data_IF_036236867327
#
_entry.id   IF_036236867327
#
_cell.length_a   1.000
_cell.length_b   1.000
_cell.length_c   1.000
_cell.angle_alpha   90.00
_cell.angle_beta   90.00
_cell.angle_gamma   90.00
#
_symmetry.space_group_name_H-M   'P 1'
#
loop_
_entity.id
_entity.type
_entity.pdbx_description
1 polymer ?
#
# COMPACT_ATOMS: atom_id res chain seq x y z
N UNK A 1 -11.27 -11.11 9.37
CA UNK A 1 -10.16 -9.59 9.04
C UNK A 1 -9.21 -10.47 8.34
N UNK A 2 -9.00 -9.80 7.09
CA UNK A 2 -8.64 -10.57 6.07
C UNK A 2 -7.85 -10.33 5.16
N UNK A 3 -6.04 -10.64 5.11
CA UNK A 3 -5.17 -10.01 4.17
C UNK A 3 -4.67 -10.81 3.36
N UNK A 4 -5.00 -10.15 1.95
CA UNK A 4 -4.78 -10.99 0.72
C UNK A 4 -3.52 -10.71 0.19
N UNK A 5 -2.76 -11.36 0.16
CA UNK A 5 -1.10 -10.79 -0.62
C UNK A 5 -0.87 -11.58 -2.04
N UNK A 6 -1.24 -11.39 -3.45
CA UNK A 6 -0.47 -11.77 -4.57
C UNK A 6 0.09 -11.12 -5.54
N UNK A 7 0.65 -11.32 -6.51
CA UNK A 7 1.65 -10.20 -7.05
C UNK A 7 0.35 -9.24 -7.87
N UNK A 8 -0.73 -9.68 -8.19
CA UNK A 8 -1.60 -8.91 -8.84
C UNK A 8 -2.34 -7.82 -7.57
N UNK A 9 -2.20 -8.21 -6.33
CA UNK A 9 -3.22 -7.42 -5.74
C UNK A 9 -3.06 -7.78 -4.20
N UNK A 10 -3.18 -6.30 -3.56
CA UNK A 10 -2.57 -6.56 -1.74
C UNK A 10 -4.27 -5.77 -1.00
N UNK A 11 -4.83 -6.48 -0.54
CA UNK A 11 -5.63 -6.14 -0.02
C UNK A 11 -5.07 -5.84 1.68
N UNK A 12 -5.06 -5.02 2.34
CA UNK A 12 -4.73 -4.71 3.63
C UNK A 12 -6.12 -4.50 4.90
N UNK A 13 -5.79 -4.82 5.99
CA UNK A 13 -7.29 -3.57 6.43
C UNK A 13 -6.90 -3.01 6.88
N UNK A 14 -7.99 -1.94 6.82
CA UNK A 14 -7.34 -0.52 7.39
C UNK A 14 -6.40 -0.22 8.87
N UNK A 15 -5.60 0.33 8.76
CA UNK A 15 -4.49 1.03 9.20
C UNK A 15 -3.34 0.13 9.44
N UNK A 16 -3.71 -1.05 8.64
CA UNK A 16 -2.68 -2.02 9.13
C UNK A 16 -1.39 -1.75 7.95
N UNK A 17 -0.02 -1.82 8.37
CA UNK A 17 1.42 -1.56 8.26
C UNK A 17 1.82 -3.22 7.71
N UNK A 18 1.98 -3.62 6.69
CA UNK A 18 3.23 -4.30 6.36
C UNK A 18 4.72 -3.87 6.21
N UNK A 19 5.56 -4.55 6.57
CA UNK A 19 6.56 -4.58 6.41
C UNK A 19 7.77 -5.60 5.70
N UNK A 20 8.44 -4.94 4.33
CA UNK A 20 9.12 -6.11 3.83
C UNK A 20 10.45 -5.40 3.23
N UNK A 21 11.66 -7.04 3.76
CA UNK A 21 12.61 -6.63 3.63
C UNK A 21 13.15 -6.34 2.07
N UNK A 22 13.34 -5.06 1.86
CA UNK A 22 13.78 -4.60 0.24
C UNK A 22 15.27 -3.75 0.34
N UNK A 23 15.88 -3.50 -0.66
CA UNK A 23 16.42 -2.32 -1.02
C UNK A 23 15.84 -1.62 -1.90
N UNK A 24 16.93 -0.09 -2.34
CA UNK A 24 16.00 0.49 -3.05
C UNK A 24 16.02 0.29 -4.00
N UNK A 25 16.23 -0.51 -5.02
CA UNK A 25 15.89 -1.17 -6.54
C UNK A 25 14.26 -1.87 -6.29
N UNK A 26 14.14 -2.45 -4.89
CA UNK A 26 13.01 -3.25 -5.11
C UNK A 26 12.24 -2.14 -4.84
N UNK A 27 12.01 -1.30 -3.99
CA UNK A 27 11.30 -0.32 -3.62
C UNK A 27 11.14 0.25 -5.02
N UNK A 28 11.63 0.95 -5.88
CA UNK A 28 11.35 1.63 -7.46
C UNK A 28 10.36 0.61 -7.91
N UNK A 29 10.94 -0.98 -7.68
CA UNK A 29 9.92 -1.74 -8.60
C UNK A 29 8.75 -2.40 -7.95
N UNK A 30 8.66 -1.46 -6.90
CA UNK A 30 7.03 -2.24 -6.48
C UNK A 30 6.75 -0.36 -6.78
N UNK A 31 6.82 0.70 -6.31
CA UNK A 31 6.45 1.76 -6.88
C UNK A 31 6.01 1.84 -8.38
N UNK A 32 6.43 1.33 -9.28
CA UNK A 32 6.64 1.41 -10.71
C UNK A 32 5.02 0.20 -11.08
N UNK A 33 4.98 -0.95 -10.13
CA UNK A 33 4.00 -1.69 -10.32
C UNK A 33 2.77 -1.53 -9.65
N UNK A 34 2.65 -0.72 -8.53
CA UNK A 34 1.52 0.39 -7.92
C UNK A 34 0.96 1.42 -9.02
N UNK A 35 1.62 1.76 -9.66
CA UNK A 35 1.71 3.03 -10.87
C UNK A 35 0.94 4.43 -9.75
N UNK A 36 -0.18 5.08 -10.57
CA UNK A 36 -0.68 6.36 -9.73
C UNK A 36 -1.77 5.84 -8.61
N UNK A 37 -2.27 4.20 -8.34
CA UNK A 37 -3.01 3.97 -7.37
C UNK A 37 -2.37 3.75 -6.18
N UNK A 38 -2.05 4.38 -5.64
CA UNK A 38 -0.93 4.49 -4.65
C UNK A 38 -1.87 4.57 -2.88
N UNK A 39 -2.54 3.51 -3.18
CA UNK A 39 -3.25 2.60 -1.93
C UNK A 39 -2.79 1.28 -1.78
N UNK A 40 -2.57 0.78 -0.94
CA UNK A 40 -1.51 1.79 0.37
C UNK A 40 -0.35 2.31 -0.02
N UNK A 41 -0.32 3.01 1.19
CA UNK A 41 1.45 4.09 0.51
C UNK A 41 2.27 3.39 0.91
N UNK A 42 3.47 3.81 0.11
CA UNK A 42 4.59 3.13 0.29
C UNK A 42 5.75 4.10 0.56
N UNK A 43 6.76 3.03 1.34
CA UNK A 43 8.05 4.25 2.38
C UNK A 43 8.80 3.06 2.17
N UNK A 44 10.53 4.09 1.82
CA UNK A 44 11.11 3.25 1.92
C UNK A 44 12.49 3.50 3.38
N UNK A 45 12.42 2.53 3.63
CA UNK A 45 14.12 2.98 4.74
C UNK A 45 14.97 2.06 4.21
N UNK A 46 16.01 2.80 4.85
CA UNK A 46 17.45 1.43 4.08
C UNK A 46 17.07 0.08 4.69
N UNK A 47 16.88 -1.03 3.98
CA UNK A 47 17.09 -2.44 4.04
C UNK A 47 15.20 -2.75 4.21
N UNK A 48 14.13 -1.28 4.36
CA UNK A 48 13.00 -2.11 4.68
C UNK A 48 12.09 -0.90 3.66
N UNK A 49 10.72 -1.94 3.40
CA UNK A 49 9.78 -1.36 2.61
C UNK A 49 8.54 -1.65 3.25
N UNK A 50 7.43 -0.44 3.16
CA UNK A 50 6.68 -0.02 4.16
C UNK A 50 5.30 0.18 3.36
N UNK A 51 4.29 -0.48 3.82
CA UNK A 51 3.31 -0.73 2.99
C UNK A 51 1.97 -0.09 3.75
N UNK A 52 1.43 1.30 3.87
CA UNK A 52 0.66 1.64 4.75
C UNK A 52 -0.50 1.53 4.28
N UNK A 53 -1.57 0.96 4.78
CA UNK A 53 -3.37 0.91 4.35
C UNK A 53 -3.63 2.00 5.29
N UNK A 54 -4.21 3.43 4.61
CA UNK A 54 -4.87 4.42 5.18
C UNK A 54 -5.93 4.12 6.15
N UNK A 55 -5.93 4.77 7.41
CA UNK A 55 -7.41 4.55 8.10
C UNK A 55 -8.77 4.74 7.37
N UNK A 56 -9.86 4.21 7.60
CA UNK A 56 -11.34 4.82 6.85
C UNK A 56 -11.14 5.85 7.61
N UNK A 57 -10.87 7.56 6.68
CA UNK A 57 -11.11 8.49 7.13
C UNK A 57 -12.67 8.38 7.71
N UNK A 58 -13.26 8.82 8.82
CA UNK A 58 -14.10 9.23 9.35
C UNK A 58 -15.09 10.25 8.03
N UNK A 59 -15.84 9.51 7.66
CA UNK A 59 -16.69 9.89 6.01
C UNK A 59 -16.70 11.75 5.76
N UNK A 60 -16.02 11.70 4.95
CA UNK A 60 -16.35 12.61 3.62
C UNK A 60 -16.38 12.25 2.36
N UNK A 61 -17.35 11.85 2.10
CA UNK A 61 -17.96 11.59 0.63
C UNK A 61 -17.14 11.85 -0.30
N UNK A 62 -16.20 10.87 -0.64
CA UNK A 62 -16.06 10.49 -2.51
C UNK A 62 -16.63 9.67 -2.60
N UNK A 63 -18.22 10.13 -3.03
CA UNK A 63 -19.08 8.79 -3.79
C UNK A 63 -18.29 8.99 -5.31
N UNK A 64 -17.91 7.71 -5.29
CA UNK A 64 -18.39 6.74 -6.86
C UNK A 64 -19.26 7.23 -7.47
N UNK A 65 -19.33 8.55 -8.19
CA UNK A 65 -20.41 8.56 -9.63
C UNK A 65 -19.83 9.94 -10.07
N UNK A 66 -18.90 9.99 -11.18
CA UNK A 66 -19.00 10.57 -12.61
C UNK A 66 -17.71 9.88 -13.67
#
# INVERSE_FOLDING_TARGET
MDTLITPERIDLPPGAVLKLLGNWQDYQKLLLQFGDRTVPRIKYRPGEILLIAPLPEHGKKVSLLA
#
